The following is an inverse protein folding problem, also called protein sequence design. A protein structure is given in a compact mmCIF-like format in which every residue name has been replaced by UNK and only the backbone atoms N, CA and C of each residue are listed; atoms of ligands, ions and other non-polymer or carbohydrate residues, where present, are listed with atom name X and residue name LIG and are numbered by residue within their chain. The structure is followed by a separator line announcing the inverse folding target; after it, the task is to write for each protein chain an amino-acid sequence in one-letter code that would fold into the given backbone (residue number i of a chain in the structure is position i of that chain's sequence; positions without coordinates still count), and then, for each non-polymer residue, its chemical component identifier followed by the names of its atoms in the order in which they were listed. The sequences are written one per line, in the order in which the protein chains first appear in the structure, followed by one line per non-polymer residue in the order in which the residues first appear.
data_IF_857325399532
#
_entry.id   IF_857325399532
#
_cell.length_a   1.000
_cell.length_b   1.000
_cell.length_c   1.000
_cell.angle_alpha   90.00
_cell.angle_beta   90.00
_cell.angle_gamma   90.00
#
_symmetry.space_group_name_H-M   'P 1'
#
loop_
_entity.id
_entity.type
_entity.pdbx_description
1 polymer ?
#
# COMPACT_ATOMS: atom_id res chain seq x y z
N UNK A 1 -9.32 4.83 -28.32
CA UNK A 1 -8.89 3.86 -27.43
C UNK A 1 -8.16 4.57 -26.26
N UNK A 2 -8.90 4.94 -25.20
CA UNK A 2 -7.78 6.03 -24.09
C UNK A 2 -6.31 5.09 -23.94
N UNK A 3 -5.55 5.76 -24.33
CA UNK A 3 -4.09 5.22 -23.62
C UNK A 3 -4.05 5.19 -22.16
N UNK A 4 -4.20 4.26 -21.58
CA UNK A 4 -4.10 3.72 -20.10
C UNK A 4 -2.56 4.07 -19.55
N UNK A 5 -2.22 5.18 -18.76
CA UNK A 5 -0.92 5.49 -18.80
C UNK A 5 -0.82 4.37 -17.56
N UNK A 6 0.84 3.94 -17.61
CA UNK A 6 1.66 3.16 -16.60
C UNK A 6 1.61 3.03 -15.31
N UNK A 7 1.52 4.37 -15.04
CA UNK A 7 0.71 4.41 -13.36
C UNK A 7 -0.51 3.48 -13.29
N UNK A 8 -1.82 4.46 -14.38
CA UNK A 8 -3.09 3.63 -14.04
C UNK A 8 -3.13 2.12 -14.04
N UNK A 9 -2.44 1.38 -14.69
CA UNK A 9 -2.06 0.20 -15.10
C UNK A 9 -1.48 -0.51 -13.69
N UNK A 10 -0.43 0.09 -13.14
CA UNK A 10 0.06 -0.40 -11.98
C UNK A 10 -0.64 -0.25 -10.78
N UNK A 11 -1.87 0.33 -10.44
CA UNK A 11 -2.92 1.00 -9.67
C UNK A 11 -3.61 -0.57 -10.02
N UNK A 12 -4.28 -0.44 -10.78
CA UNK A 12 -5.04 -1.69 -11.13
C UNK A 12 -4.80 -2.85 -11.11
N UNK A 13 -3.66 -2.89 -11.53
CA UNK A 13 -3.30 -4.29 -11.14
C UNK A 13 -2.82 -4.60 -9.49
N UNK A 14 -2.22 -3.59 -9.09
CA UNK A 14 -2.54 -3.52 -7.52
C UNK A 14 -3.91 -3.49 -6.66
N UNK A 15 -5.00 -3.46 -7.04
CA UNK A 15 -6.47 -3.65 -7.05
C UNK A 15 -6.49 -5.07 -7.10
N UNK A 16 -6.46 -5.41 -8.23
CA UNK A 16 -6.61 -6.68 -8.60
C UNK A 16 -6.33 -7.74 -7.95
N UNK A 17 -4.89 -8.01 -7.66
CA UNK A 17 -3.85 -8.74 -6.97
C UNK A 17 -4.04 -8.42 -4.85
N UNK A 18 -4.04 -7.08 -4.52
CA UNK A 18 -4.88 -6.85 -3.38
C UNK A 18 -6.28 -7.54 -2.98
N UNK A 19 -7.00 -7.49 -4.02
CA UNK A 19 -8.27 -7.95 -3.63
C UNK A 19 -8.21 -9.73 -3.80
N UNK A 20 -7.28 -10.49 -4.58
CA UNK A 20 -7.14 -11.57 -4.66
C UNK A 20 -6.31 -12.06 -3.03
N UNK A 21 -5.51 -11.45 -2.95
CA UNK A 21 -5.03 -12.00 -1.64
C UNK A 21 -5.54 -11.23 -0.22
N UNK A 22 -6.45 -10.02 -0.08
CA UNK A 22 -7.70 -10.34 0.95
C UNK A 22 -8.56 -11.44 0.75
N UNK A 23 -8.62 -12.54 -0.09
CA UNK A 23 -9.73 -13.62 -0.12
C UNK A 23 -9.22 -14.29 0.85
N UNK A 24 -8.05 -14.94 0.56
CA UNK A 24 -7.64 -16.36 1.76
C UNK A 24 -7.79 -15.51 3.25
N UNK A 25 -7.36 -14.39 3.38
CA UNK A 25 -7.00 -13.74 4.46
C UNK A 25 -8.72 -13.64 5.52
N UNK A 26 -9.76 -13.47 4.71
CA UNK A 26 -10.68 -13.44 5.02
C UNK A 26 -11.48 -14.83 5.18
N UNK A 27 -11.58 -16.18 4.20
CA UNK A 27 -10.95 -17.13 4.85
C UNK A 27 -10.19 -17.75 6.17
N UNK A 28 -9.02 -17.30 6.75
CA UNK A 28 -8.52 -17.48 7.53
C UNK A 28 -9.03 -16.40 8.90
N UNK A 29 -10.05 -15.98 8.77
CA UNK A 29 -10.38 -14.94 9.89
C UNK A 29 -9.44 -14.35 10.21
N UNK A 30 -8.61 -13.58 9.60
CA UNK A 30 -7.76 -12.71 9.76
C UNK A 30 -8.45 -11.35 10.61
N UNK A 31 -8.11 -10.40 11.32
CA UNK A 31 -8.67 -8.86 11.99
C UNK A 31 -8.69 -8.12 10.47
N UNK A 32 -9.53 -7.04 10.64
CA UNK A 32 -9.91 -6.63 9.11
C UNK A 32 -9.17 -5.30 8.76
N UNK A 33 -8.34 -4.82 10.18
CA UNK A 33 -6.96 -4.08 9.88
C UNK A 33 -6.12 -4.79 8.65
N UNK A 34 -5.67 -5.73 9.52
CA UNK A 34 -4.52 -7.10 8.52
C UNK A 34 -4.66 -7.05 7.31
N UNK A 35 -6.51 -7.17 6.81
CA UNK A 35 -6.89 -7.21 5.43
C UNK A 35 -6.84 -6.07 4.59
N UNK A 36 -7.00 -4.98 5.29
CA UNK A 36 -7.25 -3.59 5.16
C UNK A 36 -5.67 -3.18 4.73
N UNK A 37 -4.43 -3.70 5.66
CA UNK A 37 -3.16 -3.33 5.33
C UNK A 37 -2.47 -3.96 4.05
N UNK A 38 -2.84 -5.53 4.42
CA UNK A 38 -2.40 -5.85 3.15
C UNK A 38 -3.17 -5.71 1.47
N UNK A 39 -4.35 -5.07 1.27
CA UNK A 39 -5.12 -4.70 0.33
C UNK A 39 -4.46 -3.35 0.09
N UNK A 40 -4.15 -2.30 1.18
CA UNK A 40 -3.39 -1.09 0.41
C UNK A 40 -1.37 -1.35 0.08
N UNK A 41 -1.55 -2.66 0.98
CA UNK A 41 0.40 -2.50 0.53
C UNK A 41 0.36 -3.03 -1.15
N UNK A 42 -0.42 -3.88 -1.60
CA UNK A 42 -0.75 -4.01 -2.99
C UNK A 42 -1.23 -3.13 -3.85
N UNK A 43 -1.64 -2.09 -3.70
CA UNK A 43 -2.16 -0.73 -4.38
C UNK A 43 -0.88 -0.26 -4.37
N UNK A 44 -0.28 0.21 -3.12
CA UNK A 44 0.87 0.70 -3.32
C UNK A 44 2.02 0.39 -4.29
N UNK A 45 2.16 -1.10 -4.17
CA UNK A 45 3.37 -1.70 -4.63
C UNK A 45 2.71 -1.85 -6.05
N UNK A 46 2.00 -1.89 -6.45
CA UNK A 46 1.33 -1.56 -7.86
C UNK A 46 2.28 0.11 -8.49
N UNK A 47 1.68 1.13 -7.81
CA UNK A 47 1.72 2.55 -8.16
C UNK A 47 3.46 2.55 -7.99
N UNK A 48 4.01 1.67 -6.94
CA UNK A 48 5.61 1.93 -6.98
C UNK A 48 6.67 1.63 -8.38
N UNK A 49 6.11 0.42 -8.64
CA UNK A 49 6.44 -0.55 -9.82
C UNK A 49 6.29 -0.04 -10.82
N UNK A 50 4.94 0.99 -11.22
CA UNK A 50 4.59 1.65 -12.28
C UNK A 50 5.29 3.30 -12.32
N UNK A 51 5.75 3.51 -10.85
CA UNK A 51 6.15 4.74 -10.86
C UNK A 51 8.10 4.78 -10.91
N UNK A 52 8.71 3.32 -10.53
CA UNK A 52 9.95 3.32 -10.69
C UNK A 52 10.81 4.05 -12.29
N UNK A 53 9.96 4.31 -13.27
CA UNK A 53 10.96 4.73 -14.39
C UNK A 53 10.47 6.36 -14.10
N UNK A 54 9.70 7.21 -13.14
CA UNK A 54 9.26 8.57 -13.15
C UNK A 54 10.93 9.22 -12.99
N UNK A 55 11.03 10.35 -13.95
CA UNK A 55 11.75 10.81 -14.14
C UNK A 55 11.94 11.89 -12.85
N UNK A 56 11.95 11.70 -11.25
CA UNK A 56 11.79 12.59 -10.40
C UNK A 56 13.35 12.56 -10.02
N UNK A 57 13.39 13.75 -9.27
CA UNK A 57 15.33 13.83 -8.42
C UNK A 57 14.55 12.73 -7.20
N UNK A 58 15.71 11.92 -7.07
CA UNK A 58 16.06 11.08 -6.08
C UNK A 58 15.35 11.19 -4.64
N UNK A 59 16.20 12.13 -4.37
CA UNK A 59 15.42 12.73 -2.73
C UNK A 59 14.25 12.45 -2.68
N UNK A 60 13.12 13.58 -3.46
CA UNK A 60 11.59 13.71 -3.60
C UNK A 60 10.95 12.48 -3.51
N UNK A 61 11.48 12.27 -4.70
CA UNK A 61 11.48 10.30 -4.89
C UNK A 61 11.14 9.31 -3.78
N UNK A 62 12.41 9.52 -2.94
CA UNK A 62 12.98 8.41 -1.57
C UNK A 62 11.93 8.62 -0.64
N UNK A 63 11.82 10.12 -0.28
CA UNK A 63 10.75 10.70 0.93
C UNK A 63 8.90 10.31 0.50
N UNK A 64 8.96 10.27 -0.90
CA UNK A 64 7.26 9.90 -1.17
C UNK A 64 7.09 8.24 -1.16
N UNK A 65 8.45 7.78 -1.75
CA UNK A 65 8.05 6.04 -1.16
C UNK A 65 8.15 5.46 0.18
N UNK A 66 8.84 6.47 1.09
CA UNK A 66 8.82 6.34 2.48
C UNK A 66 7.42 6.15 3.26
N UNK A 67 6.78 7.71 2.85
CA UNK A 67 5.24 7.87 2.95
C UNK A 67 4.48 6.98 2.82
N UNK A 68 4.79 6.67 1.67
CA UNK A 68 3.32 5.77 0.79
C UNK A 68 3.45 4.04 1.76
N UNK A 69 4.87 3.46 1.71
CA UNK A 69 5.19 2.31 2.70
C UNK A 69 4.54 2.44 4.17
N UNK A 70 5.07 3.79 4.47
CA UNK A 70 4.08 3.35 6.03
C UNK A 70 2.64 3.36 5.96
N UNK A 71 2.11 4.11 4.94
CA UNK A 71 0.68 3.26 5.45
C UNK A 71 0.20 2.48 5.43
N UNK A 72 0.72 1.12 4.77
CA UNK A 72 0.01 -0.41 5.34
C UNK A 72 0.56 -0.33 6.69
N UNK A 73 1.81 -0.32 6.88
CA UNK A 73 2.20 -0.50 8.48
C UNK A 73 1.58 0.40 9.32
N UNK A 74 1.07 1.55 9.21
CA UNK A 74 0.50 2.54 10.36
C UNK A 74 -0.64 1.85 10.28
N UNK A 75 -1.87 1.56 9.53
CA UNK A 75 -3.07 0.70 9.22
C UNK A 75 -3.25 -0.58 10.35
N UNK A 76 -1.94 -1.46 9.94
CA UNK A 76 -1.59 -2.68 11.07
C UNK A 76 -1.82 -1.91 12.77
N UNK A 77 -0.30 -1.41 13.02
CA UNK A 77 0.09 -0.71 13.96
C UNK A 77 -0.93 0.34 14.44
N UNK A 78 -1.99 1.37 14.15
CA UNK A 78 -2.42 1.94 14.59
C UNK A 78 -4.20 1.41 15.44
N UNK A 79 -4.09 0.46 14.42
CA UNK A 79 -5.49 -0.94 15.11
C UNK A 79 -4.71 -1.54 16.23
N UNK A 80 -4.08 -2.13 16.31
CA UNK A 80 -3.03 -2.79 17.01
C UNK A 80 -3.24 -2.19 18.46
N UNK A 81 -2.37 -0.79 18.57
CA UNK A 81 -1.65 -0.12 19.46
C UNK A 81 -2.00 1.57 19.15
N UNK A 82 -3.46 1.43 19.68
CA UNK A 82 -3.46 2.99 19.24
C UNK A 82 -2.65 4.43 19.74
N UNK A 83 -2.36 3.86 21.10
CA UNK A 83 -1.65 4.71 22.09
C UNK A 83 0.15 4.26 21.80
N UNK A 84 0.41 3.45 21.04
CA UNK A 84 2.09 3.27 20.79
C UNK A 84 1.93 4.57 19.88
N UNK A 85 1.55 5.12 18.98
CA UNK A 85 1.88 6.68 17.91
C UNK A 85 1.57 7.61 18.98
N UNK A 86 1.38 7.57 20.09
CA UNK A 86 1.58 8.87 21.26
C UNK A 86 2.48 8.53 22.28
N UNK A 87 2.73 7.59 22.33
CA UNK A 87 3.67 7.22 24.08
C UNK A 87 5.38 6.77 23.35
N UNK A 88 5.89 7.94 23.06
CA UNK A 88 7.39 7.84 22.90
C UNK A 88 7.40 7.97 24.81
N UNK A 89 7.60 6.93 25.65
CA UNK A 89 8.43 6.39 26.85
C UNK A 89 9.13 5.33 27.19
#
# INVERSE_FOLDING_TARGET
MKKISKINAGIIFGIIIGTIDVIPMIFLKLTWDANLSAFLMWVIAGFLISTSNLKINGVLKGILISFLLLIPSAVIIGWQQPTSLTRFS
#
